data_IF_937143847713
#
_entry.id   IF_937143847713
#
_cell.length_a   1.000
_cell.length_b   1.000
_cell.length_c   1.000
_cell.angle_alpha   90.00
_cell.angle_beta   90.00
_cell.angle_gamma   90.00
#
_symmetry.space_group_name_H-M   'P 1'
#
loop_
_entity.id
_entity.type
_entity.pdbx_description
1 polymer ?
#
# COMPACT_ATOMS: atom_id res chain seq x y z
N UNK A 1 15.25 -29.22 32.52
CA UNK A 1 16.26 -28.28 32.80
C UNK A 1 16.11 -27.12 32.01
N UNK A 2 16.04 -26.02 32.41
CA UNK A 2 16.06 -24.88 31.29
C UNK A 2 17.17 -24.23 31.66
N UNK A 3 18.47 -24.07 30.06
CA UNK A 3 19.79 -24.00 29.94
C UNK A 3 19.22 -22.02 29.85
N UNK A 4 19.68 -21.25 30.84
CA UNK A 4 19.21 -20.04 31.01
C UNK A 4 21.08 -19.39 30.01
N UNK A 5 21.12 -18.92 28.98
CA UNK A 5 21.65 -18.59 28.24
C UNK A 5 21.98 -17.05 28.29
N UNK A 6 22.57 -16.12 28.86
CA UNK A 6 22.36 -14.42 29.04
C UNK A 6 21.95 -14.14 28.00
N UNK A 7 21.20 -12.41 28.11
CA UNK A 7 20.77 -11.53 27.64
C UNK A 7 19.64 -11.77 26.78
N UNK A 8 18.49 -12.03 27.29
CA UNK A 8 17.27 -11.63 27.17
C UNK A 8 16.70 -11.46 25.29
N UNK A 9 17.17 -12.18 24.48
CA UNK A 9 16.51 -12.58 23.27
C UNK A 9 16.01 -13.94 23.74
N UNK A 10 14.41 -14.04 24.31
CA UNK A 10 13.81 -15.00 24.45
C UNK A 10 13.55 -15.65 22.48
N UNK A 11 14.79 -16.39 22.22
CA UNK A 11 14.24 -16.84 20.51
C UNK A 11 13.23 -17.95 21.00
N UNK A 12 12.08 -17.19 20.64
CA UNK A 12 11.06 -18.07 20.29
C UNK A 12 11.26 -19.36 19.04
N UNK A 13 11.55 -20.40 19.30
CA UNK A 13 11.21 -20.97 18.38
C UNK A 13 9.59 -21.62 17.78
N UNK A 14 9.11 -20.94 16.93
CA UNK A 14 7.41 -21.34 16.84
C UNK A 14 7.09 -22.92 16.93
N UNK A 15 6.61 -23.33 17.66
CA UNK A 15 6.17 -24.90 17.46
C UNK A 15 5.97 -25.37 15.58
N UNK A 16 5.63 -26.40 15.08
CA UNK A 16 5.64 -26.73 13.58
C UNK A 16 4.36 -26.62 13.38
N UNK A 17 3.03 -26.56 14.56
CA UNK A 17 1.93 -26.21 13.59
C UNK A 17 1.66 -24.39 13.70
N UNK A 18 2.08 -23.61 14.45
CA UNK A 18 2.45 -22.35 14.59
C UNK A 18 3.16 -22.02 13.16
N UNK A 19 3.94 -21.84 12.97
CA UNK A 19 4.77 -21.99 11.75
C UNK A 19 3.92 -22.16 10.28
N UNK A 20 3.43 -23.28 10.21
CA UNK A 20 2.46 -23.77 9.21
C UNK A 20 1.26 -22.88 9.09
N UNK A 21 0.59 -22.35 9.82
CA UNK A 21 -0.17 -21.16 10.19
C UNK A 21 0.35 -20.02 9.78
N UNK A 22 1.53 -19.76 10.28
CA UNK A 22 1.94 -18.88 9.91
C UNK A 22 2.66 -18.57 8.18
N UNK A 23 3.41 -19.68 7.55
CA UNK A 23 3.17 -19.76 5.92
C UNK A 23 1.93 -19.94 5.06
N UNK A 24 0.61 -20.10 5.68
CA UNK A 24 -0.49 -20.14 5.57
C UNK A 24 -1.10 -19.00 5.31
N UNK A 25 -1.32 -17.77 6.04
CA UNK A 25 -1.57 -16.53 6.45
C UNK A 25 -1.07 -16.03 5.73
N UNK A 26 0.34 -16.11 5.01
CA UNK A 26 1.25 -15.21 4.31
C UNK A 26 0.90 -15.36 2.87
N UNK A 27 0.42 -16.97 2.62
CA UNK A 27 0.25 -17.08 0.96
C UNK A 27 -1.27 -16.35 0.58
N UNK A 28 -2.46 -16.61 2.17
CA UNK A 28 -3.68 -16.10 2.04
C UNK A 28 -3.53 -14.86 1.75
N UNK A 29 -2.76 -13.88 2.38
CA UNK A 29 -2.48 -12.29 2.20
C UNK A 29 -2.20 -12.10 0.70
N UNK A 30 -1.31 -12.67 0.62
CA UNK A 30 -0.61 -12.82 -1.19
C UNK A 30 -1.45 -12.59 -1.94
N UNK A 31 -2.02 -14.23 -2.02
CA UNK A 31 -3.31 -13.97 -2.86
C UNK A 31 -4.13 -13.02 -2.94
N UNK A 32 -5.10 -13.07 -1.43
CA UNK A 32 -6.05 -11.65 -1.81
C UNK A 32 -5.36 -10.86 -2.02
N UNK A 33 -4.20 -10.22 -1.88
CA UNK A 33 -3.75 -8.86 -2.84
C UNK A 33 -3.34 -8.22 -4.20
N UNK A 34 -3.34 -10.29 -4.84
CA UNK A 34 -3.33 -10.11 -6.10
C UNK A 34 -4.62 -10.25 -7.08
N UNK A 35 -5.73 -10.68 -6.08
CA UNK A 35 -6.66 -10.89 -6.59
C UNK A 35 -7.35 -9.03 -7.35
N UNK A 36 -7.09 -8.05 -5.40
CA UNK A 36 -7.70 -7.12 -5.39
C UNK A 36 -6.76 -6.48 -6.96
N UNK A 37 -5.37 -6.65 -6.81
CA UNK A 37 -5.17 -6.51 -8.27
C UNK A 37 -5.34 -6.09 -8.98
N UNK A 38 -5.90 -8.07 -9.74
CA UNK A 38 -6.36 -7.99 -11.10
C UNK A 38 -7.81 -7.78 -11.34
N UNK A 39 -8.21 -7.69 -10.24
CA UNK A 39 -9.69 -6.96 -10.25
C UNK A 39 -9.95 -5.54 -10.44
N UNK A 40 -8.61 -4.63 -9.88
CA UNK A 40 -8.60 -3.49 -9.92
C UNK A 40 -8.53 -3.25 -11.60
N UNK A 41 -7.56 -3.93 -12.06
CA UNK A 41 -6.64 -3.96 -13.64
C UNK A 41 -8.26 -3.95 -14.84
N UNK A 42 -8.58 -4.60 -14.22
CA UNK A 42 -9.97 -5.23 -15.17
C UNK A 42 -10.98 -4.03 -15.10
N UNK A 43 -11.08 -3.64 -13.90
CA UNK A 43 -12.20 -2.45 -13.62
C UNK A 43 -11.66 -1.09 -14.27
N UNK A 44 -10.52 -0.90 -14.26
CA UNK A 44 -9.50 0.18 -15.13
C UNK A 44 -9.65 0.09 -16.60
N UNK A 45 -9.39 -0.96 -16.71
CA UNK A 45 -9.51 -1.20 -18.23
C UNK A 45 -10.90 -0.43 -19.04
N UNK A 46 -12.30 -0.64 -18.49
CA UNK A 46 -13.95 -0.56 -19.30
C UNK A 46 -14.41 0.96 -18.72
N UNK A 47 -14.50 2.11 -19.94
CA UNK A 47 -14.54 3.31 -19.52
C UNK A 47 -15.16 3.82 -18.76
N UNK A 48 -16.75 3.74 -18.52
CA UNK A 48 -17.40 4.43 -17.24
C UNK A 48 -17.09 3.71 -15.43
N UNK A 49 -17.02 2.53 -15.73
CA UNK A 49 -16.39 1.70 -14.47
C UNK A 49 -15.01 2.17 -14.06
N UNK A 50 -14.07 2.29 -15.20
CA UNK A 50 -12.47 2.89 -15.17
C UNK A 50 -12.94 4.24 -14.13
N UNK A 51 -13.41 5.08 -14.21
CA UNK A 51 -13.65 6.62 -13.37
C UNK A 51 -14.01 5.96 -11.58
N UNK A 52 -15.30 5.52 -11.88
CA UNK A 52 -15.53 4.45 -10.66
C UNK A 52 -14.63 4.33 -9.36
N UNK A 53 -13.66 3.09 -10.16
CA UNK A 53 -12.71 2.53 -9.45
C UNK A 53 -11.85 3.11 -9.21
N UNK A 54 -11.36 4.17 -10.17
CA UNK A 54 -9.94 4.63 -10.24
C UNK A 54 -10.72 5.92 -8.45
N UNK A 55 -11.98 6.41 -8.77
CA UNK A 55 -12.19 7.09 -7.54
C UNK A 55 -12.39 6.72 -6.03
N UNK A 56 -12.94 5.16 -6.04
CA UNK A 56 -13.03 4.68 -5.18
C UNK A 56 -11.95 4.20 -4.85
N UNK A 57 -11.13 3.84 -5.41
CA UNK A 57 -9.58 3.40 -4.86
C UNK A 57 -8.67 4.75 -4.16
N UNK A 58 -8.94 5.96 -4.91
CA UNK A 58 -7.96 6.93 -4.36
C UNK A 58 -8.97 7.25 -2.48
N UNK A 59 -10.24 7.08 -2.60
CA UNK A 59 -10.55 7.13 -1.57
C UNK A 59 -10.13 5.98 -0.19
N UNK A 60 -10.44 4.69 -0.80
CA UNK A 60 -9.79 3.48 -0.32
C UNK A 60 -8.37 3.53 0.35
N UNK A 61 -7.53 3.97 -0.65
CA UNK A 61 -5.88 4.05 -0.36
C UNK A 61 -5.75 5.07 0.56
N UNK A 62 -6.69 6.93 1.06
CA UNK A 62 -6.18 7.62 1.19
C UNK A 62 -7.17 7.11 2.96
N UNK A 63 -8.13 6.74 2.50
CA UNK A 63 -8.42 6.08 4.61
C UNK A 63 -7.32 4.84 5.08
N UNK A 64 -6.78 4.31 4.18
CA UNK A 64 -5.86 3.25 4.57
C UNK A 64 -4.54 4.41 5.16
N UNK A 65 -4.22 5.08 4.26
CA UNK A 65 -2.94 5.92 4.25
C UNK A 65 -3.29 7.00 5.38
N UNK A 66 -4.47 7.42 5.92
CA UNK A 66 -4.89 8.11 7.16
C UNK A 66 -4.97 7.17 8.30
N UNK A 67 -5.20 5.45 8.40
CA UNK A 67 -5.07 4.95 9.06
C UNK A 67 -3.67 4.56 9.40
N UNK A 68 -2.64 4.15 8.12
CA UNK A 68 -1.28 4.04 8.73
C UNK A 68 -0.55 5.10 9.46
N UNK A 69 -0.65 6.40 9.10
CA UNK A 69 -0.39 8.05 9.44
C UNK A 69 -1.33 7.85 11.17
N UNK A 70 -2.28 7.66 11.36
CA UNK A 70 -2.43 7.94 12.51
C UNK A 70 -1.85 6.55 14.22
N UNK A 71 -1.73 5.25 13.17
CA UNK A 71 -1.01 4.39 14.03
C UNK A 71 0.27 4.41 14.41
N UNK A 72 0.70 5.30 13.01
CA UNK A 72 2.39 5.78 13.18
C UNK A 72 2.70 6.79 14.53
N UNK A 73 1.74 7.61 14.70
CA UNK A 73 1.89 8.99 15.67
C UNK A 73 1.00 8.08 17.08
N UNK A 74 0.74 7.33 17.04
CA UNK A 74 -0.43 6.94 18.50
C UNK A 74 0.17 5.51 18.45
N UNK A 75 1.49 4.56 17.64
CA UNK A 75 2.05 3.24 18.64
C UNK A 75 3.54 3.54 18.64
N UNK A 76 3.97 2.82 19.42
CA UNK A 76 5.49 3.12 19.79
C UNK A 76 6.33 2.79 18.52
N UNK A 77 7.25 3.66 18.77
CA UNK A 77 8.11 4.24 17.10
C UNK A 77 8.71 2.75 16.40
N UNK A 78 8.96 2.00 17.34
CA UNK A 78 9.70 0.62 17.54
C UNK A 78 9.05 -0.58 16.03
N UNK A 79 7.49 -0.14 16.50
CA UNK A 79 5.87 -0.84 15.80
C UNK A 79 6.36 -0.03 14.64
N UNK A 80 5.98 1.45 14.70
CA UNK A 80 5.79 2.27 13.34
C UNK A 80 6.89 2.17 12.21
N UNK A 81 8.17 2.01 12.85
CA UNK A 81 9.13 2.62 12.27
C UNK A 81 9.51 2.26 10.50
N UNK A 82 8.91 0.74 10.61
CA UNK A 82 9.05 0.11 9.43
C UNK A 82 7.80 -0.03 8.55
N UNK A 83 6.55 0.43 8.84
CA UNK A 83 5.81 0.99 8.36
C UNK A 83 6.22 1.86 7.03
N UNK A 84 6.52 1.25 5.44
CA UNK A 84 6.85 2.28 4.50
C UNK A 84 5.46 2.34 3.81
N UNK A 85 4.78 1.61 4.16
CA UNK A 85 3.54 1.52 3.18
C UNK A 85 2.85 2.72 3.21
N UNK A 86 2.70 4.05 4.31
CA UNK A 86 2.15 4.94 3.87
C UNK A 86 2.81 5.82 3.23
N UNK A 87 3.49 5.11 1.85
CA UNK A 87 4.04 6.00 1.00
C UNK A 87 3.02 5.34 -0.46
N UNK A 88 3.12 4.34 -0.12
CA UNK A 88 2.28 3.77 -1.26
C UNK A 88 0.63 4.21 -0.95
N UNK A 89 0.35 4.29 0.49
CA UNK A 89 -1.16 4.91 0.47
C UNK A 89 -1.23 6.16 1.25
N UNK A 90 -1.32 6.49 -0.28
CA UNK A 90 -1.35 8.71 -0.08
C UNK A 90 -2.40 8.88 1.25
N UNK A 91 -2.08 9.57 2.04
CA UNK A 91 -3.30 9.93 2.92
C UNK A 91 -4.27 11.14 2.30
N UNK A 92 -3.72 11.92 1.35
CA UNK A 92 -4.47 12.71 0.69
C UNK A 92 -4.88 12.51 -0.51
N UNK A 93 -4.66 11.27 -1.41
CA UNK A 93 -4.74 10.94 -2.49
C UNK A 93 -6.91 10.99 -2.73
N UNK A 94 -7.45 11.08 -2.18
CA UNK A 94 -9.15 11.87 -2.18
C UNK A 94 -8.94 12.99 -2.51
N UNK A 95 -8.06 14.33 -2.87
CA UNK A 95 -7.68 15.56 -2.99
C UNK A 95 -8.16 15.41 -4.80
N UNK A 96 -7.40 14.20 -5.36
CA UNK A 96 -7.63 13.86 -6.24
C UNK A 96 -9.15 13.97 -7.08
N UNK A 97 -10.22 13.31 -6.31
CA UNK A 97 -11.64 13.21 -6.49
C UNK A 97 -12.15 15.08 -7.10
N UNK A 98 -11.78 15.63 -6.40
CA UNK A 98 -12.50 16.91 -5.61
C UNK A 98 -11.47 17.78 -6.67
N UNK A 99 -12.27 19.03 -7.52
CA UNK A 99 -11.77 20.13 -8.12
C UNK A 99 -10.60 20.98 -7.48
N UNK A 100 -9.45 20.86 -7.41
CA UNK A 100 -8.83 21.21 -6.62
C UNK A 100 -7.83 22.26 -7.50
N UNK A 101 -7.10 23.41 -7.15
CA UNK A 101 -6.05 24.53 -7.39
C UNK A 101 -4.52 23.64 -7.69
N UNK A 102 -4.07 23.60 -8.99
CA UNK A 102 -2.86 23.30 -9.06
C UNK A 102 -2.91 21.60 -8.86
N UNK A 103 -4.13 20.82 -9.63
CA UNK A 103 -4.37 19.59 -10.07
C UNK A 103 -3.24 18.77 -10.45
N UNK A 104 -2.86 19.37 -11.78
CA UNK A 104 -1.28 18.88 -12.10
C UNK A 104 0.19 18.73 -11.27
N UNK A 105 0.12 19.76 -10.60
CA UNK A 105 1.15 19.29 -9.57
C UNK A 105 1.29 18.40 -8.35
N UNK A 106 -0.07 18.31 -7.78
CA UNK A 106 -0.34 17.65 -6.74
C UNK A 106 -0.43 16.15 -7.72
N UNK A 107 -0.96 15.78 -9.06
CA UNK A 107 -0.64 14.32 -9.55
C UNK A 107 1.06 14.18 -9.57
N UNK A 108 1.57 15.15 -9.89
CA UNK A 108 3.26 14.59 -10.35
C UNK A 108 3.96 14.52 -8.93
N UNK A 109 3.43 15.22 -7.80
CA UNK A 109 4.13 14.73 -6.57
C UNK A 109 3.41 13.31 -6.01
N UNK A 110 2.65 12.96 -6.14
CA UNK A 110 1.73 11.89 -5.99
C UNK A 110 2.54 10.56 -7.05
N UNK A 111 3.10 10.64 -7.70
CA UNK A 111 3.43 9.70 -8.58
C UNK A 111 5.53 9.68 -8.47
N UNK A 112 5.81 10.67 -7.91
CA UNK A 112 7.10 10.86 -7.49
C UNK A 112 7.40 10.17 -5.96
N UNK A 113 6.20 10.48 -5.42
CA UNK A 113 6.12 9.63 -3.89
C UNK A 113 5.65 8.35 -3.89
N UNK A 114 5.21 7.81 -5.05
CA UNK A 114 4.90 6.29 -5.43
C UNK A 114 5.88 5.56 -6.19
N UNK A 115 7.03 6.29 -6.74
CA UNK A 115 8.42 5.79 -7.28
C UNK A 115 9.49 5.90 -6.16
N UNK A 116 9.28 6.83 -5.08
CA UNK A 116 10.50 6.34 -4.02
C UNK A 116 9.77 5.27 -3.24
N UNK A 117 8.53 4.66 -2.98
CA UNK A 117 7.96 3.66 -2.43
C UNK A 117 8.42 2.79 -3.39
N UNK A 118 8.81 2.20 -4.55
CA UNK A 118 9.57 1.50 -5.34
C UNK A 118 10.76 1.34 -4.97
N UNK A 119 11.38 2.12 -4.33
CA UNK A 119 12.67 1.86 -4.21
C UNK A 119 12.77 1.34 -2.66
N UNK A 120 11.81 1.75 -1.79
CA UNK A 120 11.90 1.13 -0.53
C UNK A 120 10.92 -0.15 -0.29
N UNK A 121 10.20 -0.55 -1.42
CA UNK A 121 9.83 -1.76 -1.73
C UNK A 121 10.89 -2.84 -1.89
N UNK A 122 11.88 -2.88 -2.98
CA UNK A 122 12.73 -3.09 -2.92
C UNK A 122 13.67 -3.62 -1.82
N UNK A 123 13.76 -2.55 -0.94
CA UNK A 123 15.17 -2.70 -0.08
C UNK A 123 14.30 -3.34 1.08
N UNK A 124 12.91 -3.51 1.25
CA UNK A 124 12.16 -4.18 2.11
C UNK A 124 11.67 -5.58 1.85
N UNK A 125 11.64 -5.87 0.13
CA UNK A 125 11.44 -7.16 0.09
C UNK A 125 10.01 -7.17 -0.07
N UNK A 126 9.63 -5.95 -0.31
CA UNK A 126 7.82 -6.07 -0.12
C UNK A 126 7.67 -6.32 -1.45
N UNK A 127 7.72 -7.05 -2.87
CA UNK A 127 7.83 -6.48 -3.95
C UNK A 127 5.70 -7.17 -4.24
N UNK A 128 5.42 -8.12 -3.34
CA UNK A 128 4.31 -8.78 -3.93
C UNK A 128 3.01 -7.14 -3.95
N UNK A 129 3.48 -5.50 -3.23
CA UNK A 129 2.29 -4.75 -3.46
C UNK A 129 3.00 -4.10 -4.41
N UNK A 130 3.68 -4.06 -5.15
CA UNK A 130 3.79 -3.92 -6.68
C UNK A 130 2.68 -3.64 -7.50
N UNK A 131 1.53 -4.39 -7.26
CA UNK A 131 0.76 -4.35 -8.11
C UNK A 131 -0.20 -2.89 -7.86
N UNK A 132 -0.11 -2.83 -6.33
CA UNK A 132 -1.03 -1.06 -6.15
C UNK A 132 -0.14 0.06 -6.72
N UNK A 133 1.38 -0.04 -6.66
CA UNK A 133 1.69 0.71 -7.46
C UNK A 133 1.53 1.30 -8.82
N UNK A 134 1.56 0.05 -9.53
CA UNK A 134 1.36 -0.71 -11.06
C UNK A 134 -0.45 0.79 -11.41
N UNK A 135 -1.47 0.09 -10.17
CA UNK A 135 -2.67 0.91 -10.01
C UNK A 135 -2.65 2.22 -9.94
N UNK A 136 -1.55 3.15 -9.11
CA UNK A 136 -1.70 3.96 -8.28
C UNK A 136 -1.02 5.03 -9.98
N UNK A 137 0.06 4.33 -10.93
CA UNK A 137 0.43 4.84 -11.63
C UNK A 137 -0.80 5.19 -12.89
N UNK A 138 -1.49 4.22 -13.08
CA UNK A 138 -2.34 4.09 -14.39
C UNK A 138 -3.79 4.73 -14.29
N UNK A 139 -4.13 4.77 -12.40
CA UNK A 139 -5.04 5.86 -11.93
C UNK A 139 -4.14 7.82 -11.99
N UNK A 140 -3.13 7.60 -12.50
CA UNK A 140 -2.43 9.20 -11.92
C UNK A 140 -2.50 9.25 -13.96
N UNK A 141 -2.50 8.74 -14.79
CA UNK A 141 -2.58 8.48 -16.44
C UNK A 141 -3.45 8.92 -16.60
N UNK A 142 -4.86 8.20 -16.33
CA UNK A 142 -6.02 8.28 -16.60
C UNK A 142 -6.46 10.38 -15.97
N UNK A 143 -6.06 10.22 -15.08
CA UNK A 143 -6.12 11.83 -14.44
C UNK A 143 -5.60 12.58 -15.03
N UNK A 144 -4.52 13.15 -15.77
CA UNK A 144 -4.12 13.93 -16.67
C UNK A 144 -4.11 13.39 -17.85
N UNK A 145 -5.02 12.70 -18.53
CA UNK A 145 -5.38 12.39 -19.92
C UNK A 145 -6.91 13.62 -19.54
N UNK A 146 -7.68 12.92 -18.81
CA UNK A 146 -8.66 14.24 -18.20
C UNK A 146 -8.31 15.68 -18.28
N UNK A 147 -7.42 16.11 -17.81
CA UNK A 147 -6.96 17.38 -17.68
C UNK A 147 -6.74 17.71 -18.81
N UNK A 148 -6.32 17.43 -19.99
CA UNK A 148 -6.25 17.71 -21.44
C UNK A 148 -7.19 17.72 -22.06
N UNK A 149 -8.34 17.28 -21.88
CA UNK A 149 -9.84 17.46 -22.75
C UNK A 149 -10.52 18.29 -21.98
#
# INVERSE_FOLDING_TARGET
KANWVGELELVHQPKPEESEFSQYSFWKTHYAMFAIVILMLILLHYGKTATIAANSWLILQSMVGIGLLLLWFFTSHSVAANNVNILLFFPLAFLFVFKTFNKEKIITFYVIINMLWLVAAVVFTSIYLFGFMMINVIVANQMILKLKK
#
